data_IF_912836760598
#
_entry.id   IF_912836760598
#
_cell.length_a   1.000
_cell.length_b   1.000
_cell.length_c   1.000
_cell.angle_alpha   90.00
_cell.angle_beta   90.00
_cell.angle_gamma   90.00
#
_symmetry.space_group_name_H-M   'P 1'
#
loop_
_entity.id
_entity.type
_entity.pdbx_description
1 polymer ?
#
# COMPACT_ATOMS: atom_id res chain seq x y z
N UNK A 1 -42.87 -25.75 0.51
CA UNK A 1 -41.29 -24.69 0.01
C UNK A 1 -40.61 -25.46 -1.16
N UNK A 2 -40.47 -25.03 -2.48
CA UNK A 2 -40.32 -25.95 -3.49
C UNK A 2 -39.19 -25.84 -3.78
N UNK A 3 -38.13 -26.85 -4.46
CA UNK A 3 -37.17 -27.56 -4.99
C UNK A 3 -36.34 -26.57 -5.92
N UNK A 4 -36.82 -25.49 -6.78
CA UNK A 4 -36.65 -24.57 -7.37
C UNK A 4 -35.98 -23.23 -6.89
N UNK A 5 -36.85 -23.02 -5.72
CA UNK A 5 -35.88 -22.04 -4.82
C UNK A 5 -34.20 -22.26 -4.45
N UNK A 6 -34.06 -23.69 -4.04
CA UNK A 6 -32.93 -24.34 -3.52
C UNK A 6 -31.55 -24.40 -4.63
N UNK A 7 -32.02 -24.51 -6.25
CA UNK A 7 -31.32 -24.53 -6.96
C UNK A 7 -31.33 -23.16 -7.00
N UNK A 8 -32.12 -22.20 -7.59
CA UNK A 8 -31.91 -20.79 -7.82
C UNK A 8 -30.71 -20.15 -6.62
N UNK A 9 -30.77 -20.23 -5.19
CA UNK A 9 -30.36 -19.71 -4.12
C UNK A 9 -28.85 -20.37 -4.17
N UNK A 10 -28.64 -21.61 -4.66
CA UNK A 10 -27.58 -22.57 -5.18
C UNK A 10 -26.54 -21.57 -6.30
N UNK A 11 -27.14 -21.41 -6.99
CA UNK A 11 -26.57 -20.68 -8.48
C UNK A 11 -26.12 -19.30 -8.17
N UNK A 12 -27.30 -18.41 -7.10
CA UNK A 12 -26.29 -16.74 -7.28
C UNK A 12 -25.46 -16.95 -5.89
N UNK A 13 -25.69 -18.41 -5.06
CA UNK A 13 -24.09 -18.14 -3.69
C UNK A 13 -22.76 -18.65 -4.85
N UNK A 14 -22.79 -19.65 -6.13
CA UNK A 14 -21.66 -19.90 -6.97
C UNK A 14 -21.10 -18.55 -7.53
N UNK A 15 -22.48 -17.52 -8.18
CA UNK A 15 -21.75 -16.35 -8.89
C UNK A 15 -21.52 -15.48 -8.13
N UNK A 16 -21.82 -15.50 -7.10
CA UNK A 16 -21.20 -14.54 -5.84
C UNK A 16 -19.78 -15.14 -5.54
N UNK A 17 -19.76 -16.17 -5.01
CA UNK A 17 -17.92 -16.29 -4.74
C UNK A 17 -17.46 -16.26 -5.87
N UNK A 18 -17.46 -16.65 -7.17
CA UNK A 18 -16.72 -16.56 -8.16
C UNK A 18 -15.86 -14.88 -8.52
N UNK A 19 -17.48 -14.27 -8.46
CA UNK A 19 -17.20 -12.79 -8.66
C UNK A 19 -16.53 -12.10 -7.66
N UNK A 20 -16.40 -12.80 -6.38
CA UNK A 20 -15.32 -12.53 -5.05
C UNK A 20 -14.35 -12.57 -5.17
N UNK A 21 -13.88 -13.56 -5.91
CA UNK A 21 -12.40 -14.29 -6.16
C UNK A 21 -12.04 -13.62 -7.48
N UNK A 22 -13.23 -13.07 -8.41
CA UNK A 22 -12.20 -12.15 -9.88
C UNK A 22 -11.94 -10.75 -9.03
N UNK A 23 -12.91 -9.85 -7.78
CA UNK A 23 -12.69 -9.12 -7.30
C UNK A 23 -11.21 -9.14 -6.43
N UNK A 24 -11.01 -10.30 -5.78
CA UNK A 24 -9.93 -10.57 -4.76
C UNK A 24 -8.58 -10.37 -5.71
N UNK A 25 -8.84 -10.95 -6.91
CA UNK A 25 -7.54 -11.36 -7.87
C UNK A 25 -7.41 -9.55 -8.50
N UNK A 26 -8.28 -9.28 -9.46
CA UNK A 26 -8.15 -7.66 -9.72
C UNK A 26 -7.13 -6.65 -8.65
N UNK A 27 -7.76 -7.06 -7.23
CA UNK A 27 -7.84 -5.93 -6.13
C UNK A 27 -5.79 -6.86 -6.13
N UNK A 28 -5.58 -7.88 -5.99
CA UNK A 28 -4.44 -8.06 -6.46
C UNK A 28 -3.56 -7.58 -7.23
N UNK A 29 -3.78 -7.36 -8.59
CA UNK A 29 -3.17 -6.70 -9.50
C UNK A 29 -3.12 -5.13 -9.53
N UNK A 30 -4.27 -4.82 -8.78
CA UNK A 30 -4.01 -3.13 -8.80
C UNK A 30 -3.02 -2.69 -7.73
N UNK A 31 -2.88 -3.46 -6.42
CA UNK A 31 -1.70 -3.29 -5.62
C UNK A 31 -0.33 -3.17 -5.82
N UNK A 32 -0.20 -4.37 -7.17
CA UNK A 32 1.15 -4.60 -7.81
C UNK A 32 1.44 -3.37 -8.54
N UNK A 33 -0.02 -3.25 -9.44
CA UNK A 33 0.42 -1.83 -10.34
C UNK A 33 1.04 -0.59 -9.30
N UNK A 34 0.24 -0.37 -8.24
CA UNK A 34 0.40 0.51 -7.42
C UNK A 34 2.03 0.59 -6.85
N UNK A 35 2.48 -0.63 -6.38
CA UNK A 35 3.57 -0.73 -6.12
C UNK A 35 4.82 -0.34 -7.39
N UNK A 36 4.35 -0.69 -8.70
CA UNK A 36 4.91 -0.41 -9.85
C UNK A 36 5.22 0.78 -10.47
N UNK A 37 3.68 1.39 -10.10
CA UNK A 37 3.76 3.10 -10.49
C UNK A 37 5.02 3.68 -9.33
N UNK A 38 4.31 3.52 -7.94
CA UNK A 38 5.13 3.88 -6.99
C UNK A 38 6.50 4.10 -7.36
N UNK A 39 7.38 3.07 -7.82
CA UNK A 39 8.75 2.96 -7.99
C UNK A 39 9.36 3.57 -9.44
N UNK A 40 8.26 3.73 -10.47
CA UNK A 40 8.16 4.44 -11.73
C UNK A 40 8.63 5.85 -11.46
N UNK A 41 7.18 6.43 -10.51
CA UNK A 41 7.44 7.78 -10.51
C UNK A 41 8.49 8.56 -9.89
N UNK A 42 8.81 7.95 -8.51
CA UNK A 42 9.80 8.18 -7.80
C UNK A 42 11.22 8.27 -8.35
N UNK A 43 11.46 7.27 -9.41
CA UNK A 43 13.00 7.22 -10.04
C UNK A 43 12.43 8.51 -11.44
N UNK A 44 11.25 8.61 -11.87
CA UNK A 44 11.26 9.60 -12.61
C UNK A 44 11.56 10.98 -11.76
N UNK A 45 10.97 11.24 -10.80
CA UNK A 45 11.34 12.46 -9.59
C UNK A 45 12.44 12.10 -9.13
N UNK A 46 13.40 11.58 -8.70
CA UNK A 46 14.82 11.45 -8.23
C UNK A 46 15.47 11.97 -9.81
N UNK A 47 15.32 11.44 -11.32
CA UNK A 47 15.95 12.00 -12.35
C UNK A 47 15.65 13.06 -12.37
N UNK A 48 14.60 13.42 -12.72
CA UNK A 48 14.72 14.91 -12.91
C UNK A 48 14.72 16.33 -11.98
N UNK A 49 14.22 15.55 -11.06
CA UNK A 49 15.04 16.31 -9.57
C UNK A 49 16.81 16.68 -8.96
N UNK A 50 17.55 15.59 -9.76
CA UNK A 50 18.66 15.79 -9.97
C UNK A 50 19.11 16.39 -10.65
N UNK A 51 18.36 16.47 -11.99
CA UNK A 51 19.00 17.63 -13.38
C UNK A 51 18.97 19.14 -13.24
N UNK A 52 19.99 19.57 -13.80
CA UNK A 52 20.16 21.27 -13.98
C UNK A 52 20.25 21.60 -15.20
N UNK A 53 19.58 22.00 -15.96
CA UNK A 53 19.44 22.22 -17.39
C UNK A 53 19.75 23.78 -17.41
N UNK A 54 20.86 24.01 -17.91
CA UNK A 54 21.27 25.54 -17.79
C UNK A 54 20.96 26.69 -16.47
N UNK A 55 20.42 27.27 -16.21
CA UNK A 55 19.79 28.05 -15.17
C UNK A 55 18.45 27.68 -14.74
N UNK A 56 18.12 26.50 -15.09
CA UNK A 56 16.47 25.59 -14.40
C UNK A 56 16.95 24.89 -13.63
N UNK A 57 16.65 24.90 -12.47
CA UNK A 57 16.57 23.76 -11.54
C UNK A 57 15.70 23.30 -10.88
N UNK A 58 15.54 21.66 -10.62
CA UNK A 58 14.14 21.16 -10.73
C UNK A 58 14.30 20.42 -9.59
N UNK A 59 15.18 20.68 -8.73
CA UNK A 59 15.30 20.57 -7.41
C UNK A 59 14.10 20.70 -6.03
N UNK A 60 13.40 21.26 -6.38
CA UNK A 60 12.21 21.42 -5.83
C UNK A 60 11.58 20.39 -6.21
N UNK A 61 11.37 19.49 -6.59
CA UNK A 61 10.61 18.04 -7.12
C UNK A 61 11.06 17.51 -6.03
N UNK A 62 12.43 17.22 -6.02
CA UNK A 62 12.43 16.19 -4.52
C UNK A 62 12.17 16.59 -3.33
N UNK A 63 11.01 17.69 -2.96
CA UNK A 63 10.60 17.88 -1.81
C UNK A 63 9.06 17.35 -1.86
N UNK A 64 8.59 16.77 -3.04
CA UNK A 64 7.28 16.27 -3.44
C UNK A 64 7.23 14.64 -3.30
N UNK A 65 8.48 14.21 -3.12
CA UNK A 65 9.09 12.86 -3.15
C UNK A 65 8.12 11.80 -1.75
N UNK A 66 7.80 12.88 -0.77
CA UNK A 66 7.49 12.10 0.35
C UNK A 66 5.93 11.99 0.06
N UNK A 67 5.70 13.00 -0.35
CA UNK A 67 4.05 13.28 -0.75
C UNK A 67 3.72 12.11 -1.76
N UNK A 68 4.09 11.65 -2.54
CA UNK A 68 4.08 11.21 -3.58
C UNK A 68 4.37 9.72 -3.22
N UNK A 69 5.34 9.29 -2.47
CA UNK A 69 5.85 7.99 -2.31
C UNK A 69 4.61 7.42 -0.51
N UNK A 70 3.98 8.30 0.26
CA UNK A 70 2.94 8.60 1.08
C UNK A 70 1.94 8.02 0.57
N UNK A 71 0.89 8.84 -0.69
CA UNK A 71 -0.02 8.87 -1.67
C UNK A 71 0.35 6.83 -2.32
N UNK A 72 1.02 6.49 -2.84
CA UNK A 72 0.79 5.29 -3.14
C UNK A 72 1.18 4.36 -1.87
N UNK A 73 1.29 4.26 -1.10
CA UNK A 73 1.51 4.09 0.22
C UNK A 73 0.11 3.92 0.66
N UNK A 74 -0.87 4.64 0.35
CA UNK A 74 -2.39 4.70 1.13
C UNK A 74 -3.16 3.95 0.10
N UNK A 75 -2.59 4.15 -1.55
CA UNK A 75 -3.54 2.84 -2.26
C UNK A 75 -2.64 1.57 -1.97
N UNK A 76 -2.01 1.13 -1.37
CA UNK A 76 -1.00 -0.30 -1.64
C UNK A 76 -2.15 -0.86 -0.32
N UNK A 77 -2.23 -0.10 0.74
CA UNK A 77 -2.88 -0.35 2.09
C UNK A 77 -4.32 -0.55 1.48
N UNK A 78 -5.11 0.21 0.63
CA UNK A 78 -6.12 -0.07 0.58
C UNK A 78 -6.70 -1.14 0.07
N UNK A 79 -5.82 -1.55 -1.16
CA UNK A 79 -5.94 -2.73 -2.15
C UNK A 79 -5.53 -3.80 -0.84
N UNK A 80 -4.42 -4.01 -0.34
CA UNK A 80 -3.79 -4.83 0.79
C UNK A 80 -4.85 -4.92 1.69
N UNK A 81 -5.92 -3.65 2.47
CA UNK A 81 -7.17 -4.31 3.13
C UNK A 81 -8.19 -4.93 2.89
N UNK A 82 -8.43 -4.84 1.35
CA UNK A 82 -9.54 -5.22 1.04
C UNK A 82 -8.90 -6.64 0.51
N UNK A 83 -8.24 -7.18 0.10
CA UNK A 83 -7.81 -8.48 0.02
C UNK A 83 -8.19 -9.40 0.96
N UNK A 84 -7.41 -8.11 2.44
CA UNK A 84 -7.92 -9.34 3.85
C UNK A 84 -9.03 -9.25 4.17
N UNK A 85 -9.97 -8.38 4.03
CA UNK A 85 -11.46 -8.35 4.02
C UNK A 85 -12.23 -9.69 3.75
N UNK A 86 -11.64 -9.69 2.19
CA UNK A 86 -12.23 -10.60 1.33
C UNK A 86 -11.93 -11.97 1.86
N UNK A 87 -10.82 -12.42 2.37
CA UNK A 87 -10.41 -13.47 2.57
C UNK A 87 -10.55 -13.61 3.91
N UNK A 88 -11.12 -12.73 4.54
CA UNK A 88 -11.84 -12.74 6.23
C UNK A 88 -13.27 -13.74 5.93
N UNK A 89 -13.55 -12.75 5.01
CA UNK A 89 -15.26 -13.04 4.61
C UNK A 89 -15.31 -14.80 4.75
N UNK A 90 -14.74 -14.90 3.61
CA UNK A 90 -14.46 -16.79 3.02
C UNK A 90 -14.44 -17.54 3.99
N UNK A 91 -13.14 -17.10 4.83
CA UNK A 91 -12.94 -17.83 6.46
C UNK A 91 -14.06 -18.05 7.11
N UNK A 92 -14.89 -17.14 7.54
CA UNK A 92 -15.94 -16.86 8.18
C UNK A 92 -17.45 -17.59 7.63
N UNK A 93 -17.58 -17.74 6.37
CA UNK A 93 -18.33 -18.49 6.06
C UNK A 93 -18.11 -19.75 5.28
N UNK A 94 -17.72 -20.86 5.68
CA UNK A 94 -17.02 -22.31 4.95
C UNK A 94 -17.88 -23.00 4.47
N UNK A 95 -19.47 -22.83 4.56
CA UNK A 95 -20.57 -23.28 4.50
C UNK A 95 -20.75 -22.79 2.94
N UNK A 96 -20.72 -21.80 2.52
CA UNK A 96 -21.13 -20.73 1.63
C UNK A 96 -20.55 -21.54 0.28
N UNK A 97 -20.73 -22.28 -0.08
CA UNK A 97 -20.74 -22.81 -1.79
C UNK A 97 -19.15 -22.64 -2.22
N UNK A 98 -17.96 -22.57 -1.48
CA UNK A 98 -16.63 -22.41 -1.85
C UNK A 98 -16.17 -23.63 -2.07
N UNK A 99 -15.53 -23.98 -3.00
CA UNK A 99 -15.13 -25.31 -3.37
C UNK A 99 -13.68 -25.78 -2.15
N UNK A 100 -13.30 -26.95 -2.24
CA UNK A 100 -12.70 -27.16 -1.25
C UNK A 100 -11.08 -26.77 -1.64
N UNK A 101 -10.75 -26.74 -2.64
CA UNK A 101 -9.76 -25.87 -3.68
C UNK A 101 -9.25 -24.30 -3.49
N UNK A 102 -10.76 -23.58 -3.12
CA UNK A 102 -10.65 -22.18 -2.79
C UNK A 102 -10.37 -22.07 -1.11
N UNK A 103 -10.78 -23.34 -0.40
CA UNK A 103 -10.42 -23.49 1.22
C UNK A 103 -9.04 -23.73 1.04
N UNK A 104 -8.33 -24.61 0.52
CA UNK A 104 -7.21 -25.01 0.53
C UNK A 104 -6.19 -23.93 0.00
N UNK A 105 -6.90 -23.04 -1.05
CA UNK A 105 -5.99 -22.11 -1.11
C UNK A 105 -6.10 -20.67 -0.15
N UNK A 106 -7.34 -20.31 0.39
CA UNK A 106 -7.51 -19.50 1.67
C UNK A 106 -6.63 -20.13 3.01
N UNK A 107 -6.37 -21.18 2.89
CA UNK A 107 -5.73 -22.15 3.74
C UNK A 107 -4.21 -21.40 4.14
N UNK A 108 -4.06 -22.18 2.42
CA UNK A 108 -2.49 -21.74 2.40
C UNK A 108 -2.02 -20.35 2.18
N UNK A 109 -2.70 -19.47 1.45
CA UNK A 109 -2.74 -17.55 1.27
C UNK A 109 -2.76 -17.21 3.29
N UNK A 110 -3.80 -17.93 4.24
CA UNK A 110 -3.50 -17.28 4.97
C UNK A 110 -2.14 -17.41 6.10
N UNK A 111 -1.45 -18.94 5.80
CA UNK A 111 -0.75 -19.56 6.32
C UNK A 111 0.93 -18.53 5.73
N UNK A 112 0.58 -18.65 4.70
CA UNK A 112 1.78 -17.89 3.77
C UNK A 112 1.70 -16.26 3.76
N UNK A 113 0.90 -15.75 4.67
CA UNK A 113 0.27 -14.92 4.10
C UNK A 113 1.53 -13.68 4.78
N UNK A 114 2.08 -13.01 3.79
CA UNK A 114 3.31 -11.57 4.23
C UNK A 114 3.03 -10.99 4.70
N UNK A 115 3.66 -11.13 5.54
CA UNK A 115 3.99 -10.83 7.12
C UNK A 115 4.83 -9.26 7.09
N UNK A 116 5.79 -9.38 5.92
CA UNK A 116 6.75 -8.12 6.09
C UNK A 116 6.24 -7.46 4.52
N UNK A 117 5.58 -7.29 3.91
CA UNK A 117 4.99 -6.74 3.05
C UNK A 117 4.67 -5.56 3.38
N UNK A 118 4.00 -5.51 4.47
CA UNK A 118 3.72 -3.82 5.36
C UNK A 118 4.85 -3.12 5.84
N UNK A 119 6.03 -3.89 5.86
CA UNK A 119 6.90 -3.28 6.55
C UNK A 119 8.02 -3.01 5.21
N UNK A 120 7.97 -3.45 4.50
CA UNK A 120 8.74 -3.65 3.30
C UNK A 120 8.23 -1.80 2.29
N UNK A 121 6.97 -1.76 2.42
CA UNK A 121 6.16 -0.40 1.65
C UNK A 121 6.85 0.67 2.73
N UNK A 122 6.39 0.55 3.68
CA UNK A 122 6.92 1.70 4.95
C UNK A 122 8.26 2.04 4.83
N UNK A 123 9.44 0.88 5.15
CA UNK A 123 10.57 0.99 4.72
C UNK A 123 11.06 1.30 3.36
N UNK A 124 11.09 1.53 2.45
CA UNK A 124 10.93 1.89 1.57
C UNK A 124 10.78 3.27 1.04
N UNK A 125 9.50 4.01 1.50
CA UNK A 125 9.40 5.41 1.98
C UNK A 125 10.22 6.53 2.65
N UNK A 126 10.27 5.26 4.19
CA UNK A 126 11.68 5.75 4.93
C UNK A 126 13.18 6.10 3.86
N UNK A 127 13.65 5.02 3.45
CA UNK A 127 14.50 5.48 2.69
C UNK A 127 14.39 6.65 2.04
N UNK A 128 13.01 6.58 0.54
CA UNK A 128 13.10 7.91 -0.04
C UNK A 128 13.17 8.93 0.49
N UNK A 129 12.52 8.96 1.80
CA UNK A 129 12.49 10.13 2.67
C UNK A 129 13.88 10.89 2.85
N UNK A 130 14.58 10.11 3.23
CA UNK A 130 16.00 9.97 4.00
C UNK A 130 16.83 10.24 2.93
N UNK A 131 16.93 9.84 1.41
CA UNK A 131 17.68 9.72 0.14
C UNK A 131 17.56 11.19 -0.34
N UNK A 132 16.09 11.79 -0.30
CA UNK A 132 15.44 12.89 -0.83
C UNK A 132 15.68 14.10 0.41
N UNK A 133 16.06 14.07 1.47
CA UNK A 133 16.59 14.80 2.25
C UNK A 133 18.37 14.88 2.47
N UNK A 134 18.57 13.81 2.40
CA UNK A 134 20.27 14.38 1.82
C UNK A 134 20.34 14.47 0.61
N UNK A 135 19.66 14.64 -0.71
CA UNK A 135 20.22 14.99 -1.85
C UNK A 135 19.83 16.65 -1.67
N UNK A 136 18.69 17.13 -0.71
CA UNK A 136 18.34 18.29 -1.01
C UNK A 136 19.10 19.38 -0.04
N UNK A 137 20.03 18.17 1.10
CA UNK A 137 20.33 18.90 2.03
C UNK A 137 22.03 19.23 1.34
N UNK A 138 22.51 18.29 0.41
CA UNK A 138 23.94 18.19 -0.23
C UNK A 138 23.96 19.92 -1.21
N UNK A 139 22.92 19.84 -2.16
CA UNK A 139 22.91 20.31 -3.11
C UNK A 139 22.64 22.12 -3.04
N UNK A 140 22.03 22.16 -1.43
CA UNK A 140 22.07 23.96 -1.16
C UNK A 140 23.16 24.37 -1.04
N UNK A 141 24.19 23.25 -0.07
CA UNK A 141 25.82 23.63 -0.12
C UNK A 141 26.54 24.31 1.14
N UNK A 142 27.07 25.74 0.95
CA UNK A 142 27.55 26.51 1.82
C UNK A 142 26.18 27.57 2.41
N UNK A 143 25.70 28.16 1.38
CA UNK A 143 24.64 29.12 1.69
C UNK A 143 23.66 28.81 2.20
N UNK A 144 23.32 28.81 3.53
CA UNK A 144 22.06 28.37 3.46
C UNK A 144 21.99 29.05 4.97
N UNK A 145 20.17 29.83 4.79
CA UNK A 145 19.56 30.63 5.76
C UNK A 145 19.37 30.14 6.78
N UNK A 146 19.18 30.73 8.00
CA UNK A 146 18.38 30.24 9.16
C UNK A 146 17.03 29.78 8.62
N UNK A 147 16.29 30.38 7.79
CA UNK A 147 14.64 29.86 6.88
C UNK A 147 14.47 28.34 6.44
N UNK A 148 15.96 28.17 5.72
CA UNK A 148 16.03 26.64 5.46
C UNK A 148 16.09 25.68 6.06
N UNK A 149 17.26 25.87 7.03
CA UNK A 149 17.04 24.83 8.23
C UNK A 149 15.66 24.48 9.18
N UNK A 150 15.05 25.86 9.32
CA UNK A 150 13.74 25.23 10.23
C UNK A 150 12.89 24.76 9.13
N UNK A 151 12.72 25.17 7.55
CA UNK A 151 11.66 24.99 6.91
C UNK A 151 12.41 23.31 6.48
N UNK A 152 13.23 22.78 5.98
CA UNK A 152 13.78 21.33 6.41
C UNK A 152 13.44 20.92 6.88
N UNK A 153 13.80 20.93 8.60
CA UNK A 153 13.36 20.51 9.78
C UNK A 153 12.16 20.06 9.46
N UNK A 154 11.06 21.17 9.58
CA UNK A 154 9.62 20.60 9.92
C UNK A 154 9.36 20.07 8.29
N UNK A 155 9.62 19.82 7.19
CA UNK A 155 9.19 19.30 6.00
C UNK A 155 9.97 17.84 6.81
N UNK A 156 11.13 17.77 6.91
CA UNK A 156 11.41 16.01 7.11
C UNK A 156 10.98 15.35 8.33
N UNK A 157 10.19 16.33 9.64
CA UNK A 157 9.47 15.95 10.93
C UNK A 157 8.40 15.62 10.30
N UNK A 158 7.39 16.15 9.85
CA UNK A 158 6.25 16.10 8.97
C UNK A 158 6.15 14.90 8.27
N UNK A 159 6.78 14.74 7.08
CA UNK A 159 7.52 13.45 6.55
C UNK A 159 7.58 12.09 7.09
N UNK A 160 8.80 11.70 7.77
CA UNK A 160 8.62 10.96 8.44
C UNK A 160 7.55 10.54 9.74
N UNK A 161 7.07 11.38 10.48
CA UNK A 161 6.06 11.22 11.05
C UNK A 161 4.69 10.86 10.53
N UNK A 162 4.31 11.61 9.45
CA UNK A 162 3.31 10.94 8.47
C UNK A 162 3.51 9.20 8.24
N UNK A 163 4.74 9.16 7.69
CA UNK A 163 5.17 8.10 7.52
C UNK A 163 4.86 7.19 8.97
N UNK A 164 5.16 7.17 9.82
CA UNK A 164 5.20 6.62 11.18
C UNK A 164 3.77 6.42 11.63
N UNK A 165 2.99 7.63 11.35
CA UNK A 165 1.47 7.37 11.56
C UNK A 165 0.87 6.74 10.60
N UNK A 166 1.10 6.36 9.37
CA UNK A 166 0.38 5.35 8.68
C UNK A 166 0.86 4.11 8.90
N UNK A 167 2.39 3.86 8.98
CA UNK A 167 2.46 2.45 9.50
C UNK A 167 1.71 1.91 10.99
N UNK A 168 1.71 2.99 11.97
CA UNK A 168 1.04 2.69 12.94
C UNK A 168 -0.43 2.24 12.81
N UNK A 169 -1.32 2.81 12.28
CA UNK A 169 -2.55 2.77 11.58
C UNK A 169 -2.53 1.51 10.57
N UNK A 170 -1.95 1.25 10.33
CA UNK A 170 -1.90 -0.04 9.34
C UNK A 170 -2.22 -1.37 10.38
N UNK A 171 -0.63 -0.88 11.29
CA UNK A 171 -0.16 -2.42 11.91
C UNK A 171 -1.33 -2.42 12.93
N UNK A 172 -2.57 -1.15 13.49
CA UNK A 172 -3.40 -1.35 13.61
C UNK A 172 -4.92 -2.17 13.41
N UNK A 173 -5.11 -1.69 12.70
CA UNK A 173 -5.98 -2.36 11.34
C UNK A 173 -5.84 -4.34 10.78
N UNK A 174 -4.50 -4.26 10.63
CA UNK A 174 -4.00 -5.65 10.51
C UNK A 174 -4.74 -6.19 11.96
N UNK A 175 -3.99 -6.09 13.00
CA UNK A 175 -4.39 -6.27 14.41
C UNK A 175 -5.46 -6.64 14.42
N UNK A 176 -6.52 -5.78 13.97
CA UNK A 176 -8.02 -6.32 14.09
C UNK A 176 -8.84 -6.97 13.49
N UNK A 177 -8.35 -7.00 12.10
CA UNK A 177 -8.24 -7.89 11.56
C UNK A 177 -8.25 -9.45 12.07
N UNK A 178 -7.02 -9.57 12.62
CA UNK A 178 -6.42 -10.89 13.35
C UNK A 178 -6.93 -11.30 14.24
N UNK A 179 -8.08 -10.10 15.07
CA UNK A 179 -8.84 -10.65 16.40
C UNK A 179 -10.20 -11.51 15.85
N UNK A 180 -10.39 -11.38 14.64
CA UNK A 180 -11.35 -12.00 13.97
C UNK A 180 -11.64 -13.50 13.68
N UNK A 181 -9.71 -13.97 14.06
CA UNK A 181 -9.57 -15.66 13.62
C UNK A 181 -10.38 -16.29 14.88
N UNK A 182 -10.85 -15.92 15.89
CA UNK A 182 -11.85 -16.61 16.69
C UNK A 182 -13.18 -16.87 16.42
#
# INVERSE_FOLDING_TARGET
MSNNNKGFEQELHAEFIKSLHEEKLKTQEERANYISNKFAFITGLFGLGALRIGEIDFHMLLYFIPLVAIGYDLYIRAADLSIKKMGAFLRSHPKAGTTDVEKAWEKFSAKNRDKLAHLATSLFTSILIVASAAYIYVQKGSDKATLFYVGYAIWLGLSLLFNGLLWKSHRDQIRKLDKYKK
#
